data_IF_139271450416
#
_entry.id   IF_139271450416
#
_cell.length_a   1.000
_cell.length_b   1.000
_cell.length_c   1.000
_cell.angle_alpha   90.00
_cell.angle_beta   90.00
_cell.angle_gamma   90.00
#
_symmetry.space_group_name_H-M   'P 1'
#
loop_
_entity.id
_entity.type
_entity.pdbx_description
1 polymer ?
#
# COMPACT_ATOMS: atom_id res chain seq x y z
N UNK A 1 55.64 -17.52 39.34
CA UNK A 1 54.42 -17.27 38.92
C UNK A 1 54.33 -15.84 38.63
N UNK A 2 54.09 -15.19 37.68
CA UNK A 2 53.79 -13.98 37.01
C UNK A 2 52.29 -13.55 36.31
N UNK A 3 51.81 -12.54 36.97
CA UNK A 3 50.33 -12.47 36.79
C UNK A 3 50.90 -11.31 35.64
N UNK A 4 50.49 -11.80 34.34
CA UNK A 4 50.82 -11.09 33.54
C UNK A 4 49.04 -9.84 33.17
N UNK A 5 49.67 -8.65 33.04
CA UNK A 5 48.34 -7.58 33.47
C UNK A 5 47.94 -7.30 31.95
N UNK A 6 47.25 -7.96 31.22
CA UNK A 6 46.40 -7.34 29.95
C UNK A 6 45.95 -5.73 30.06
N UNK A 7 46.62 -4.75 29.75
CA UNK A 7 46.40 -3.61 29.69
C UNK A 7 46.05 -3.45 28.18
N UNK A 8 44.50 -3.11 28.64
CA UNK A 8 43.61 -2.72 27.05
C UNK A 8 43.75 -1.00 27.01
N UNK A 9 44.87 -0.89 26.10
CA UNK A 9 44.34 0.59 25.74
C UNK A 9 43.97 1.09 24.53
N UNK A 10 42.73 2.07 25.04
CA UNK A 10 42.26 2.26 24.16
C UNK A 10 42.29 3.93 23.49
N UNK A 11 43.11 3.27 22.56
CA UNK A 11 43.44 4.54 21.65
C UNK A 11 42.10 5.19 20.88
N UNK A 12 42.53 6.31 20.52
CA UNK A 12 41.09 7.18 19.43
C UNK A 12 41.07 6.41 18.18
N UNK A 13 39.84 5.73 18.06
CA UNK A 13 39.34 4.62 16.90
C UNK A 13 39.40 5.57 15.97
N UNK A 14 40.75 5.74 14.87
CA UNK A 14 40.82 6.47 13.78
C UNK A 14 39.82 5.50 12.51
N UNK A 15 38.84 7.13 12.55
CA UNK A 15 37.09 6.58 11.56
C UNK A 15 37.49 5.97 10.16
N UNK A 16 37.73 4.66 10.32
CA UNK A 16 37.84 4.57 8.73
C UNK A 16 37.11 4.91 7.64
N UNK A 17 37.98 5.33 6.68
CA UNK A 17 36.89 6.07 5.85
C UNK A 17 35.17 5.25 4.75
N UNK A 18 34.41 6.42 5.23
CA UNK A 18 33.56 6.01 4.64
C UNK A 18 33.13 5.48 3.47
N UNK A 19 33.34 4.71 2.77
CA UNK A 19 33.24 4.18 1.56
C UNK A 19 31.68 4.32 1.17
N UNK A 20 31.60 5.94 0.29
CA UNK A 20 30.49 6.03 0.11
C UNK A 20 30.06 4.79 -1.53
N UNK A 21 29.41 3.87 -1.00
CA UNK A 21 29.34 2.84 -2.52
C UNK A 21 27.87 3.58 -3.02
N UNK A 22 28.09 3.83 -3.98
CA UNK A 22 26.65 4.04 -4.54
C UNK A 22 25.62 3.56 -4.52
N UNK A 23 24.31 3.77 -4.20
CA UNK A 23 23.54 3.44 -3.82
C UNK A 23 22.37 2.54 -4.93
N UNK A 24 22.88 1.18 -5.10
CA UNK A 24 22.10 0.61 -5.73
C UNK A 24 20.05 -0.08 -5.84
N UNK A 25 19.77 -0.47 -6.47
CA UNK A 25 18.60 -0.14 -6.92
C UNK A 25 18.05 -0.91 -5.27
N UNK A 26 18.36 -2.14 -4.70
CA UNK A 26 18.32 -2.88 -3.57
C UNK A 26 18.05 -1.03 -2.27
N UNK A 27 19.02 -0.67 -2.32
CA UNK A 27 19.00 0.34 -1.35
C UNK A 27 18.03 1.77 -1.06
N UNK A 28 17.36 1.52 -2.68
CA UNK A 28 15.99 2.82 -2.47
C UNK A 28 14.75 1.60 -2.22
N UNK A 29 14.96 0.82 -2.18
CA UNK A 29 13.40 0.16 -1.70
C UNK A 29 14.19 -0.16 -0.13
N UNK A 30 14.80 0.15 0.55
CA UNK A 30 15.22 0.40 1.51
C UNK A 30 14.49 1.99 2.57
N UNK A 31 14.55 3.40 1.32
CA UNK A 31 14.21 4.55 1.94
C UNK A 31 12.63 4.63 1.75
N UNK A 32 12.62 5.30 3.29
CA UNK A 32 11.29 6.06 3.16
C UNK A 32 10.69 7.06 1.89
N UNK A 33 11.44 7.35 1.55
CA UNK A 33 11.21 8.25 0.47
C UNK A 33 10.90 8.21 -0.49
N UNK A 34 11.03 6.70 -0.99
CA UNK A 34 10.22 5.77 -2.06
C UNK A 34 8.88 6.09 -1.69
N UNK A 35 8.72 5.42 -0.42
CA UNK A 35 6.69 5.38 0.12
C UNK A 35 6.73 6.87 0.05
N UNK A 36 7.05 7.97 0.53
CA UNK A 36 6.61 9.29 0.37
C UNK A 36 5.94 9.67 -1.04
N UNK A 37 7.43 9.20 -2.03
CA UNK A 37 6.87 9.92 -3.30
C UNK A 37 6.06 8.79 -4.30
N UNK A 38 5.93 7.72 -4.20
CA UNK A 38 4.77 7.01 -4.45
C UNK A 38 3.46 7.64 -3.87
N UNK A 39 3.38 7.77 -2.64
CA UNK A 39 1.72 8.34 -1.94
C UNK A 39 1.79 9.90 -2.65
N UNK A 40 2.75 10.70 -2.69
CA UNK A 40 2.63 11.80 -3.69
C UNK A 40 2.40 12.21 -5.25
N UNK A 41 2.96 11.35 -6.25
CA UNK A 41 3.05 11.03 -7.24
C UNK A 41 1.43 10.22 -7.41
N UNK A 42 0.67 9.17 -6.49
CA UNK A 42 -0.35 8.71 -6.73
C UNK A 42 -1.19 9.71 -6.11
N UNK A 43 -1.36 10.51 -5.55
CA UNK A 43 -1.63 11.92 -5.16
C UNK A 43 -2.36 12.53 -6.14
N UNK A 44 -1.27 12.91 -7.31
CA UNK A 44 -1.30 13.73 -7.99
C UNK A 44 -1.87 13.44 -9.60
N UNK A 45 -1.77 12.18 -9.53
CA UNK A 45 -2.39 11.07 -11.00
C UNK A 45 -3.77 11.16 -9.87
N UNK A 46 -4.63 10.79 -8.81
CA UNK A 46 -5.94 11.00 -8.27
C UNK A 46 -6.32 12.32 -8.98
N UNK A 47 -5.65 13.50 -8.52
CA UNK A 47 -6.17 14.63 -9.24
C UNK A 47 -6.53 14.93 -10.85
N UNK A 48 -5.44 14.67 -11.45
CA UNK A 48 -5.51 14.58 -12.95
C UNK A 48 -6.28 13.36 -13.57
N UNK A 49 -7.02 12.21 -12.85
CA UNK A 49 -8.29 11.84 -12.95
C UNK A 49 -8.93 12.23 -12.89
N UNK A 50 -9.46 13.07 -12.05
CA UNK A 50 -10.93 14.09 -11.53
C UNK A 50 -11.00 15.10 -13.11
N UNK A 51 -9.98 15.73 -13.70
CA UNK A 51 -10.17 16.40 -14.26
C UNK A 51 -10.25 15.88 -15.88
N UNK A 52 -9.24 14.40 -15.66
CA UNK A 52 -9.21 14.02 -17.51
C UNK A 52 -10.26 13.23 -17.92
N UNK A 53 -10.36 13.14 -19.25
CA UNK A 53 -11.33 12.73 -19.76
C UNK A 53 -11.40 10.88 -19.46
N UNK A 54 -12.47 10.76 -19.22
CA UNK A 54 -13.08 9.10 -18.73
C UNK A 54 -13.42 8.43 -19.97
N UNK A 55 -13.95 8.95 -20.76
CA UNK A 55 -14.18 8.25 -21.90
C UNK A 55 -14.29 9.36 -23.35
N UNK A 56 -13.89 8.72 -24.70
CA UNK A 56 -13.61 9.31 -25.44
C UNK A 56 -14.36 8.00 -26.40
N UNK A 57 -15.63 9.00 -26.95
CA UNK A 57 -16.35 8.42 -28.37
C UNK A 57 -15.65 8.71 -29.66
N UNK A 58 -15.46 7.93 -30.56
CA UNK A 58 -15.37 7.94 -31.92
C UNK A 58 -16.65 8.16 -32.53
N UNK A 59 -17.28 9.63 -33.29
CA UNK A 59 -18.10 9.71 -34.27
C UNK A 59 -17.72 9.73 -35.41
N UNK A 60 -16.36 9.35 -36.23
CA UNK A 60 -16.05 9.45 -37.53
C UNK A 60 -16.57 8.86 -38.05
N UNK A 61 -16.87 7.80 -37.72
CA UNK A 61 -18.04 6.63 -38.64
C UNK A 61 -19.52 6.37 -38.36
N UNK A 62 -19.84 7.00 -37.66
CA UNK A 62 -21.65 7.51 -37.82
C UNK A 62 -22.33 7.65 -38.45
N UNK A 63 -21.93 8.50 -40.19
CA UNK A 63 -22.33 8.29 -41.41
C UNK A 63 -23.55 9.63 -41.40
N UNK A 64 -23.42 10.59 -40.21
CA UNK A 64 -24.58 11.50 -39.64
C UNK A 64 -23.72 12.67 -39.75
N UNK A 65 -24.20 13.64 -40.84
CA UNK A 65 -23.58 14.99 -41.01
C UNK A 65 -23.42 15.56 -40.04
N UNK A 66 -24.34 15.64 -38.91
CA UNK A 66 -24.26 16.46 -37.52
C UNK A 66 -22.63 15.88 -36.70
N UNK A 67 -22.65 14.62 -36.68
CA UNK A 67 -21.76 14.11 -35.83
C UNK A 67 -20.28 13.95 -36.58
N UNK A 68 -20.86 14.47 -37.88
CA UNK A 68 -19.34 14.24 -38.54
C UNK A 68 -18.35 15.32 -38.12
N UNK A 69 -19.25 16.65 -37.59
CA UNK A 69 -18.49 17.48 -37.68
C UNK A 69 -18.22 17.69 -36.09
N UNK A 70 -18.37 16.54 -35.30
CA UNK A 70 -17.28 16.51 -34.42
C UNK A 70 -16.76 15.34 -33.82
N UNK A 71 -15.71 15.13 -34.41
CA UNK A 71 -15.26 13.94 -34.38
C UNK A 71 -14.62 12.79 -33.09
N UNK A 72 -14.78 13.37 -32.12
CA UNK A 72 -14.04 13.00 -31.06
C UNK A 72 -15.69 13.13 -30.09
N UNK A 73 -16.53 12.74 -29.14
CA UNK A 73 -17.07 13.09 -27.91
C UNK A 73 -16.32 12.83 -26.59
N UNK A 74 -16.21 13.64 -25.71
CA UNK A 74 -15.62 12.89 -24.52
C UNK A 74 -16.56 13.43 -23.11
N UNK A 75 -16.65 12.49 -22.24
CA UNK A 75 -17.46 12.35 -20.70
C UNK A 75 -16.20 12.42 -19.83
N UNK A 76 -16.43 13.48 -19.12
CA UNK A 76 -15.87 13.60 -17.43
C UNK A 76 -16.46 12.55 -16.20
N UNK A 77 -15.40 11.85 -15.91
CA UNK A 77 -15.98 10.75 -14.79
C UNK A 77 -17.22 11.28 -13.92
N UNK A 78 -17.64 12.57 -14.11
CA UNK A 78 -19.38 12.47 -13.70
C UNK A 78 -20.22 12.20 -14.67
N UNK A 79 -19.91 12.72 -15.73
CA UNK A 79 -21.01 12.41 -16.70
C UNK A 79 -21.02 10.39 -16.94
N UNK A 80 -19.71 10.06 -16.69
CA UNK A 80 -19.27 8.79 -17.03
C UNK A 80 -19.27 7.67 -16.10
N UNK A 81 -19.61 7.83 -14.86
CA UNK A 81 -19.65 7.03 -14.16
C UNK A 81 -20.88 7.38 -12.72
N UNK A 82 -21.21 8.64 -12.78
CA UNK A 82 -21.41 9.74 -11.67
C UNK A 82 -20.57 9.89 -10.19
N UNK A 83 -19.18 9.81 -10.34
CA UNK A 83 -18.53 10.29 -10.14
C UNK A 83 -18.26 10.05 -8.42
N UNK A 84 -19.40 9.65 -7.68
CA UNK A 84 -19.53 9.87 -6.04
C UNK A 84 -18.82 8.57 -5.37
N UNK A 85 -19.06 7.30 -6.35
CA UNK A 85 -18.54 6.18 -5.39
C UNK A 85 -17.32 6.06 -5.82
N UNK A 86 -16.44 6.39 -7.03
CA UNK A 86 -15.01 6.57 -6.95
C UNK A 86 -14.65 7.71 -5.82
N UNK A 87 -15.41 9.21 -5.72
CA UNK A 87 -14.80 10.10 -4.82
C UNK A 87 -14.62 9.61 -3.43
N UNK A 88 -15.99 8.92 -2.78
CA UNK A 88 -15.81 8.23 -1.17
C UNK A 88 -14.76 7.24 -1.53
N UNK A 89 -14.61 6.36 -2.43
CA UNK A 89 -12.93 5.05 -2.62
C UNK A 89 -11.82 6.02 -2.32
N UNK A 90 -11.47 7.27 -3.24
CA UNK A 90 -10.54 7.76 -2.88
C UNK A 90 -10.34 8.53 -1.67
N UNK A 91 -11.38 9.00 -1.25
CA UNK A 91 -11.18 9.91 0.12
C UNK A 91 -11.29 8.44 1.03
N UNK A 92 -11.27 7.10 1.43
CA UNK A 92 -11.21 6.20 2.07
C UNK A 92 -10.21 5.87 1.56
N UNK A 93 -9.77 5.80 0.85
CA UNK A 93 -8.17 5.78 0.31
C UNK A 93 -7.34 6.23 0.84
N UNK A 94 -7.20 7.53 0.24
CA UNK A 94 -6.87 8.71 0.91
C UNK A 94 -6.63 8.76 2.46
N UNK A 95 -7.67 8.60 3.20
CA UNK A 95 -7.54 8.93 4.71
C UNK A 95 -6.56 7.97 5.61
N UNK A 96 -6.83 6.17 4.75
CA UNK A 96 -6.39 5.29 5.41
C UNK A 96 -4.29 5.48 5.03
N UNK A 97 -4.35 6.33 3.59
CA UNK A 97 -2.50 6.61 3.24
C UNK A 97 -2.53 7.20 4.58
N UNK A 98 -3.03 8.30 4.84
CA UNK A 98 -2.88 9.56 5.62
C UNK A 98 -2.35 8.91 6.89
N UNK A 99 -3.56 8.29 7.66
CA UNK A 99 -3.42 6.84 8.92
C UNK A 99 -1.94 6.26 9.01
N UNK A 100 -2.18 5.38 7.67
CA UNK A 100 -0.55 4.49 7.41
C UNK A 100 0.79 5.26 7.52
N UNK A 101 0.77 6.77 7.27
CA UNK A 101 2.03 7.54 6.96
C UNK A 101 2.43 8.03 8.23
N UNK A 102 1.49 8.46 8.82
CA UNK A 102 1.76 9.65 10.04
C UNK A 102 0.62 9.57 11.28
N UNK A 103 -0.35 8.77 11.18
CA UNK A 103 -1.09 7.85 11.99
C UNK A 103 -0.09 7.34 13.73
N UNK A 104 -1.12 7.46 14.35
CA UNK A 104 -0.13 6.67 15.78
C UNK A 104 0.42 5.27 15.13
N UNK A 105 1.31 4.42 16.00
CA UNK A 105 2.01 3.52 15.92
C UNK A 105 0.99 1.90 15.94
N UNK A 106 0.05 2.29 16.80
CA UNK A 106 -1.23 1.30 16.96
C UNK A 106 -1.79 1.08 16.02
N UNK A 107 -2.11 2.31 15.38
CA UNK A 107 -3.17 2.26 14.05
C UNK A 107 -2.16 1.97 12.41
N UNK A 108 -1.14 2.08 12.45
CA UNK A 108 -0.52 1.92 11.05
C UNK A 108 -0.67 0.78 10.32
N UNK A 109 -0.85 -0.33 11.33
CA UNK A 109 -0.90 -1.52 10.40
C UNK A 109 -2.54 -1.39 9.65
N UNK A 110 -3.30 -1.69 10.89
CA UNK A 110 -4.67 -1.64 10.44
C UNK A 110 -5.27 -0.93 9.43
N UNK A 111 -4.63 0.39 9.37
CA UNK A 111 -4.58 1.16 8.09
C UNK A 111 -4.14 0.79 6.87
N UNK A 112 -3.27 0.26 6.69
CA UNK A 112 -2.72 -0.42 5.61
C UNK A 112 -3.02 -1.72 5.19
N UNK A 113 -3.96 -2.63 6.11
CA UNK A 113 -4.34 -3.02 5.50
C UNK A 113 -5.87 -2.63 5.11
N UNK A 114 -6.69 -1.55 5.79
CA UNK A 114 -7.55 -0.71 4.83
C UNK A 114 -7.11 -0.68 3.56
N UNK A 115 -5.95 0.09 3.66
CA UNK A 115 -5.47 1.12 2.13
C UNK A 115 -5.31 -0.08 1.25
N UNK A 116 -4.61 -0.92 0.89
CA UNK A 116 -4.48 -2.42 0.35
C UNK A 116 -5.83 -3.08 0.08
N UNK A 117 -6.55 -3.00 1.07
CA UNK A 117 -8.22 -4.00 0.71
C UNK A 117 -8.60 -2.77 -0.16
N UNK A 118 -8.88 -1.62 0.50
CA UNK A 118 -9.27 -0.46 -0.37
C UNK A 118 -8.72 -0.17 -1.95
N UNK A 119 -7.61 -0.18 -2.12
CA UNK A 119 -6.70 -0.43 -3.68
C UNK A 119 -7.43 -1.13 -4.47
N UNK A 120 -7.32 -2.45 -3.98
CA UNK A 120 -7.42 -3.74 -4.36
C UNK A 120 -8.80 -3.61 -4.97
N UNK A 121 -10.14 -3.56 -4.04
CA UNK A 121 -10.95 -3.04 -4.50
C UNK A 121 -11.41 -1.96 -5.98
N UNK A 122 -11.07 -0.43 -5.40
CA UNK A 122 -11.00 0.40 -6.17
C UNK A 122 -10.34 -0.34 -8.06
N UNK A 123 -9.49 -0.98 -8.26
CA UNK A 123 -8.84 -1.52 -9.32
C UNK A 123 -9.75 -2.52 -9.61
N UNK A 124 -10.39 -3.20 -9.15
CA UNK A 124 -11.42 -4.09 -9.80
C UNK A 124 -12.50 -3.24 -10.24
N UNK A 125 -13.38 -2.38 -9.32
CA UNK A 125 -14.09 -1.38 -9.92
C UNK A 125 -13.26 -0.92 -11.16
N UNK A 126 -12.84 -0.26 -11.45
CA UNK A 126 -11.89 0.74 -12.21
C UNK A 126 -11.75 -0.66 -13.41
N UNK A 127 -11.35 -1.74 -13.53
CA UNK A 127 -11.40 -2.40 -14.31
C UNK A 127 -12.35 -2.94 -15.27
N UNK A 128 -13.55 -2.70 -14.26
CA UNK A 128 -14.92 -3.61 -14.89
C UNK A 128 -15.38 -2.07 -15.15
N UNK A 129 -15.41 -1.18 -15.20
CA UNK A 129 -15.80 0.61 -15.30
C UNK A 129 -14.97 0.67 -16.76
N UNK A 130 -13.46 0.44 -16.86
CA UNK A 130 -13.12 0.66 -18.39
C UNK A 130 -13.53 -0.30 -19.33
N UNK A 131 -13.95 -1.83 -18.94
CA UNK A 131 -14.45 -2.64 -19.61
C UNK A 131 -16.14 -2.11 -20.10
N UNK A 132 -16.97 -1.39 -19.65
CA UNK A 132 -18.41 -1.07 -19.54
C UNK A 132 -18.12 0.30 -20.25
N UNK A 133 -17.11 1.08 -20.30
CA UNK A 133 -16.74 2.54 -21.33
C UNK A 133 -16.09 2.27 -22.59
N UNK A 134 -15.32 0.87 -22.54
CA UNK A 134 -14.67 0.34 -23.77
C UNK A 134 -16.17 -0.25 -24.85
N UNK A 135 -17.60 -0.60 -24.04
CA UNK A 135 -18.37 -1.16 -24.65
C UNK A 135 -19.52 0.22 -25.25
N UNK A 136 -20.27 0.23 -26.32
CA UNK A 136 -20.39 0.66 -27.12
C UNK A 136 -22.44 0.69 -26.46
N UNK A 137 -22.52 -0.40 -25.98
CA UNK A 137 -24.08 -0.61 -24.96
C UNK A 137 -24.61 0.16 -24.22
N UNK A 138 -23.67 0.97 -23.42
CA UNK A 138 -24.32 1.96 -22.62
C UNK A 138 -24.15 3.45 -23.23
N UNK A 139 -23.87 3.08 -24.35
CA UNK A 139 -23.97 4.79 -25.26
C UNK A 139 -25.54 5.29 -25.71
N UNK A 140 -26.50 4.53 -25.60
CA UNK A 140 -27.62 4.87 -25.50
C UNK A 140 -27.70 6.01 -24.41
N UNK A 141 -28.06 5.69 -23.07
CA UNK A 141 -28.11 6.17 -21.90
C UNK A 141 -27.36 7.39 -22.13
N UNK A 142 -26.23 7.67 -22.64
CA UNK A 142 -25.01 9.13 -22.84
C UNK A 142 -26.08 9.79 -23.86
N UNK A 143 -26.88 9.07 -24.77
CA UNK A 143 -27.34 10.32 -25.88
C UNK A 143 -29.10 9.98 -25.88
N UNK A 144 -29.22 9.70 -24.71
CA UNK A 144 -30.91 10.21 -24.04
C UNK A 144 -32.10 9.02 -24.87
N UNK A 145 -31.09 7.79 -25.03
CA UNK A 145 -32.33 6.60 -25.64
C UNK A 145 -32.58 6.33 -27.22
N UNK A 146 -32.04 7.66 -27.65
CA UNK A 146 -32.88 7.90 -29.46
C UNK A 146 -31.97 6.91 -29.89
N UNK A 147 -31.25 6.03 -29.39
CA UNK A 147 -30.07 5.17 -30.66
C UNK A 147 -30.40 4.09 -31.17
N UNK A 148 -30.23 3.25 -31.86
CA UNK A 148 -30.96 1.93 -32.45
C UNK A 148 -29.21 1.53 -32.78
N UNK A 149 -29.31 -0.13 -32.76
CA UNK A 149 -28.33 -1.14 -32.51
C UNK A 149 -27.48 -0.89 -33.79
N UNK A 150 -28.40 -0.22 -34.67
CA UNK A 150 -27.73 0.14 -36.29
C UNK A 150 -26.47 1.21 -36.10
N UNK A 151 -27.16 2.25 -35.72
CA UNK A 151 -26.22 3.08 -35.38
C UNK A 151 -25.15 2.74 -34.66
N UNK A 152 -25.51 2.15 -33.16
CA UNK A 152 -24.64 2.04 -32.21
C UNK A 152 -23.00 1.29 -32.74
N UNK A 153 -23.57 0.68 -33.68
CA UNK A 153 -22.39 -0.31 -34.16
C UNK A 153 -21.49 0.76 -35.16
N UNK A 154 -21.53 1.92 -35.04
CA UNK A 154 -20.97 2.49 -36.38
C UNK A 154 -19.68 3.65 -34.95
N UNK A 155 -20.25 3.34 -34.12
CA UNK A 155 -19.67 4.40 -32.54
C UNK A 155 -18.43 3.15 -32.15
N UNK A 156 -17.63 4.24 -31.65
CA UNK A 156 -16.37 3.35 -30.72
C UNK A 156 -15.97 3.81 -30.00
N UNK A 157 -15.82 3.34 -28.68
CA UNK A 157 -15.82 4.07 -27.37
C UNK A 157 -14.16 3.49 -26.57
N UNK A 158 -13.64 4.09 -26.08
CA UNK A 158 -12.43 4.15 -25.35
C UNK A 158 -11.93 4.66 -24.20
N UNK A 159 -11.55 4.16 -23.02
CA UNK A 159 -11.41 4.57 -22.10
C UNK A 159 -10.18 5.87 -22.17
N UNK A 160 -10.49 7.19 -21.69
CA UNK A 160 -10.01 8.41 -21.66
C UNK A 160 -8.56 8.28 -20.89
N UNK A 161 -7.57 9.53 -20.75
CA UNK A 161 -6.41 9.59 -20.18
C UNK A 161 -7.26 9.66 -18.54
N UNK A 162 -8.11 10.20 -17.91
CA UNK A 162 -8.93 10.31 -16.65
C UNK A 162 -8.90 8.88 -15.64
N UNK A 163 -9.09 7.53 -16.87
CA UNK A 163 -9.66 6.56 -16.70
C UNK A 163 -8.05 5.64 -16.58
N UNK A 164 -6.84 6.20 -17.14
CA UNK A 164 -5.80 5.65 -16.63
C UNK A 164 -4.75 6.22 -15.53
N UNK A 165 -4.82 7.39 -15.47
CA UNK A 165 -4.69 8.11 -14.31
C UNK A 165 -5.15 8.20 -13.64
N UNK A 166 -6.65 7.38 -13.22
CA UNK A 166 -7.44 6.60 -12.15
C UNK A 166 -6.89 5.53 -11.23
N UNK A 167 -6.41 4.37 -12.27
CA UNK A 167 -5.63 3.12 -12.18
C UNK A 167 -4.07 3.32 -12.05
N UNK A 168 -3.29 4.32 -12.39
CA UNK A 168 -2.20 4.64 -11.86
C UNK A 168 -1.98 5.34 -10.49
N UNK A 169 -2.97 6.01 -9.87
CA UNK A 169 -3.02 6.62 -8.60
C UNK A 169 -3.48 5.52 -7.43
N UNK A 170 -4.33 4.13 -7.83
CA UNK A 170 -4.46 3.33 -6.84
C UNK A 170 -3.46 2.39 -6.89
N UNK A 171 -2.81 1.95 -8.17
CA UNK A 171 -1.67 1.28 -8.04
C UNK A 171 -0.56 2.00 -7.26
N UNK A 172 -0.43 3.20 -7.68
CA UNK A 172 0.87 3.95 -7.05
C UNK A 172 1.02 3.72 -5.24
N UNK A 173 -0.63 4.14 -4.39
CA UNK A 173 -1.14 4.45 -3.64
C UNK A 173 -0.90 3.01 -2.70
N UNK A 174 -1.46 1.59 -3.71
CA UNK A 174 -1.45 0.72 -2.57
C UNK A 174 0.15 -0.16 -3.26
N UNK A 175 1.20 0.62 -4.29
CA UNK A 175 2.37 0.33 -3.80
C UNK A 175 2.96 0.48 -2.65
N UNK A 176 2.68 2.15 -2.42
CA UNK A 176 3.33 2.80 -1.38
C UNK A 176 3.02 2.00 -0.16
N UNK A 177 1.99 1.52 0.13
CA UNK A 177 1.64 0.69 1.50
C UNK A 177 2.59 -0.38 1.40
N UNK A 178 2.55 -1.55 0.46
CA UNK A 178 3.27 -2.64 0.16
C UNK A 178 4.93 -2.23 0.57
N UNK A 179 5.37 -0.93 -0.05
CA UNK A 179 6.64 -1.00 0.94
C UNK A 179 6.85 -0.43 1.74
N UNK A 180 6.04 0.15 2.45
CA UNK A 180 5.83 0.99 3.67
C UNK A 180 5.62 -0.64 4.52
N UNK A 181 4.76 -1.61 4.40
CA UNK A 181 4.89 -3.03 4.78
C UNK A 181 6.39 -3.88 4.98
N UNK A 182 7.31 -3.42 4.19
CA UNK A 182 8.37 -4.63 3.73
C UNK A 182 9.71 -3.63 4.90
N UNK A 183 9.39 -2.25 5.16
CA UNK A 183 9.91 -1.92 6.56
C UNK A 183 9.91 -1.59 8.16
N UNK A 184 8.63 -2.70 8.25
CA UNK A 184 8.93 -2.56 9.89
C UNK A 184 9.45 -3.76 10.45
N UNK A 185 10.44 -3.30 11.18
CA UNK A 185 11.34 -4.91 11.78
C UNK A 185 10.65 -5.08 12.60
N UNK A 186 11.07 -6.49 11.98
CA UNK A 186 10.16 -7.72 12.64
C UNK A 186 10.01 -7.37 14.43
N UNK A 187 9.47 -7.68 14.61
CA UNK A 187 8.99 -7.61 16.58
C UNK A 187 9.95 -8.44 16.62
N UNK A 188 11.06 -8.01 17.91
CA UNK A 188 12.36 -8.16 18.61
C UNK A 188 11.78 -9.81 19.34
N UNK A 189 11.26 -10.81 18.33
CA UNK A 189 11.37 -11.99 19.08
C UNK A 189 12.38 -12.42 20.22
N UNK A 190 12.44 -12.42 21.52
CA UNK A 190 13.15 -12.44 22.73
C UNK A 190 14.23 -12.78 21.79
N UNK A 191 15.45 -11.86 21.78
CA UNK A 191 16.99 -12.33 22.29
C UNK A 191 17.41 -11.97 24.08
N UNK A 192 16.44 -13.02 24.53
CA UNK A 192 16.18 -13.46 26.29
C UNK A 192 16.17 -14.96 25.87
N UNK A 193 16.32 -16.02 25.18
CA UNK A 193 16.11 -17.39 25.50
C UNK A 193 17.58 -17.64 24.36
N UNK A 194 18.75 -16.76 24.61
CA UNK A 194 20.06 -17.54 24.04
C UNK A 194 21.08 -17.14 24.85
N UNK A 195 20.95 -17.16 26.20
CA UNK A 195 22.32 -16.93 27.59
C UNK A 195 22.35 -17.95 28.51
N UNK A 196 22.14 -19.05 28.11
CA UNK A 196 21.68 -20.32 29.28
C UNK A 196 21.46 -21.55 28.72
N UNK A 197 22.57 -21.39 27.83
CA UNK A 197 23.01 -22.58 27.52
C UNK A 197 24.21 -22.69 27.19
N UNK A 198 25.37 -22.37 27.38
CA UNK A 198 26.83 -21.90 27.67
C UNK A 198 27.03 -21.95 29.26
N UNK A 199 27.13 -23.53 29.30
CA UNK A 199 27.98 -23.83 30.78
C UNK A 199 27.25 -25.03 30.94
N UNK A 200 27.21 -26.20 30.55
CA UNK A 200 27.17 -27.35 30.93
C UNK A 200 28.46 -28.17 30.61
N UNK A 201 28.99 -28.07 31.74
CA UNK A 201 30.09 -28.95 31.91
C UNK A 201 30.12 -29.01 33.24
N UNK A 202 30.28 -29.94 33.83
CA UNK A 202 31.03 -31.00 35.56
C UNK A 202 30.77 -29.96 36.56
N UNK A 203 29.64 -30.07 37.38
CA UNK A 203 29.71 -30.37 38.76
C UNK A 203 29.03 -31.71 39.32
N UNK A 204 29.39 -32.72 39.92
CA UNK A 204 29.28 -33.80 40.30
C UNK A 204 27.99 -34.24 41.06
N UNK A 205 27.49 -35.82 40.60
CA UNK A 205 25.73 -36.03 41.29
C UNK A 205 26.10 -36.01 42.81
N UNK A 206 25.73 -35.15 43.57
CA UNK A 206 25.53 -35.34 44.86
C UNK A 206 23.86 -35.40 44.89
N UNK A 207 23.47 -36.25 46.12
CA UNK A 207 22.23 -36.35 46.41
C UNK A 207 21.31 -34.96 46.55
N UNK A 208 20.38 -34.12 46.17
CA UNK A 208 19.73 -33.29 46.75
C UNK A 208 18.70 -33.68 47.14
N UNK A 209 18.65 -33.69 48.91
CA UNK A 209 17.98 -34.34 49.99
C UNK A 209 16.84 -33.13 50.02
N UNK A 210 15.72 -33.19 49.17
CA UNK A 210 14.08 -32.15 49.07
C UNK A 210 13.69 -32.59 50.60
N UNK A 211 14.46 -31.59 51.46
CA UNK A 211 13.40 -31.70 52.99
C UNK A 211 11.98 -30.67 52.65
N UNK A 212 11.01 -31.53 52.33
CA UNK A 212 9.61 -30.92 52.09
C UNK A 212 9.13 -30.12 53.52
N UNK A 213 9.55 -29.43 54.09
CA UNK A 213 8.80 -28.19 55.63
C UNK A 213 7.49 -28.29 55.37
N UNK A 214 6.29 -29.02 55.86
CA UNK A 214 4.78 -29.00 55.47
C UNK A 214 4.79 -27.83 56.67
N UNK A 215 4.27 -26.37 56.22
CA UNK A 215 3.43 -25.36 57.09
C UNK A 215 2.11 -26.64 57.52
N UNK A 216 2.21 -26.35 59.14
CA UNK A 216 0.69 -26.37 59.80
C UNK A 216 -0.45 -25.59 59.38
N UNK A 217 -1.38 -25.82 59.52
CA UNK A 217 -2.54 -25.27 59.03
C UNK A 217 -3.02 -24.48 60.08
N UNK A 218 -3.35 -22.86 59.63
CA UNK A 218 -3.55 -21.77 60.58
C UNK A 218 -5.23 -22.30 61.49
N UNK A 219 -5.41 -22.87 62.68
CA UNK A 219 -6.68 -23.14 63.10
C UNK A 219 -7.34 -21.63 63.38
N UNK A 220 -8.82 -21.47 62.30
CA UNK A 220 -9.78 -20.53 63.15
C UNK A 220 -10.18 -20.66 64.32
N UNK A 221 -9.75 -20.20 65.65
CA UNK A 221 -10.74 -19.70 66.65
C UNK A 221 -11.78 -18.57 66.12
N UNK A 222 -12.92 -19.27 66.08
CA UNK A 222 -14.21 -18.27 66.71
C UNK A 222 -15.15 -18.86 67.04
#
# INVERSE_FOLDING_TARGET
MSEELDVLEFGPATAAPATRRRPGWRAMTTDTRLTTGLAVLGGAAAVASLVGEWQIIDTTRSGDEYFASIPHVTNSVWAATGGTPYLGGLMLLGAATAVALFGPVAARATARVAALGTSAVLVMVLAAAASVLSSTSELPRTFGGFMNSELLSRFSSSPGRGMWAALAAVALLGLAMLSAHRHEPAPAVGRHAAVEDAERDDHGSGDIELTVTTAAPFLRQY
#
